data_IF_401546188738
#
_entry.id   IF_401546188738
#
_cell.length_a   1.000
_cell.length_b   1.000
_cell.length_c   1.000
_cell.angle_alpha   90.00
_cell.angle_beta   90.00
_cell.angle_gamma   90.00
#
_symmetry.space_group_name_H-M   'P 1'
#
loop_
_entity.id
_entity.type
_entity.pdbx_description
1 polymer ?
#
# COMPACT_ATOMS: atom_id res chain seq x y z
N UNK A 1 -1.43 -20.47 9.32
CA UNK A 1 -3.10 -20.08 8.94
C UNK A 1 -3.09 -19.33 7.27
N UNK A 2 -3.43 -19.78 6.36
CA UNK A 2 -3.45 -19.24 5.09
C UNK A 2 -4.81 -18.91 5.01
N UNK A 3 -4.58 -17.27 5.17
CA UNK A 3 -5.86 -16.22 4.76
C UNK A 3 -5.84 -16.51 3.63
N UNK A 4 -7.41 -16.05 2.34
CA UNK A 4 -7.49 -16.67 1.17
C UNK A 4 -7.12 -14.79 0.94
N UNK A 5 -6.78 -15.04 -0.51
CA UNK A 5 -6.43 -13.73 -1.33
C UNK A 5 -7.59 -13.07 -1.67
N UNK A 6 -8.77 -14.20 -1.73
CA UNK A 6 -10.09 -13.37 -2.04
C UNK A 6 -10.78 -12.25 -1.06
N UNK A 7 -10.66 -12.26 0.13
CA UNK A 7 -10.76 -11.30 1.39
C UNK A 7 -10.84 -10.00 0.48
N UNK A 8 -9.97 -9.33 0.29
CA UNK A 8 -9.90 -7.96 -0.30
C UNK A 8 -10.18 -7.35 -1.80
N UNK A 9 -10.54 -8.19 -2.72
CA UNK A 9 -11.46 -8.83 -3.69
C UNK A 9 -12.88 -8.87 -3.72
N UNK A 10 -13.00 -9.24 -2.72
CA UNK A 10 -14.62 -9.68 -2.03
C UNK A 10 -15.35 -7.93 -1.34
N UNK A 11 -14.22 -7.85 -0.69
CA UNK A 11 -14.51 -5.95 -0.02
C UNK A 11 -14.64 -4.96 -1.36
N UNK A 12 -13.72 -4.85 -2.19
CA UNK A 12 -13.80 -4.66 -3.36
C UNK A 12 -14.82 -4.55 -4.45
N UNK A 13 -15.31 -5.74 -4.31
CA UNK A 13 -16.70 -6.46 -5.24
C UNK A 13 -17.55 -5.81 -4.31
N UNK A 14 -17.91 -5.70 -2.90
CA UNK A 14 -18.75 -5.17 -2.25
C UNK A 14 -18.92 -3.73 -2.50
N UNK A 15 -18.33 -3.14 -2.27
CA UNK A 15 -18.12 -1.70 -2.65
C UNK A 15 -18.64 -1.36 -3.89
N UNK A 16 -17.56 -1.73 -4.94
CA UNK A 16 -18.30 -1.60 -6.46
C UNK A 16 -19.68 -1.82 -6.71
N UNK A 17 -19.97 -2.84 -6.43
CA UNK A 17 -21.75 -3.18 -6.34
C UNK A 17 -22.50 -2.23 -5.80
N UNK A 18 -22.14 -1.79 -4.25
CA UNK A 18 -23.21 -0.84 -3.45
C UNK A 18 -23.34 0.47 -4.34
N UNK A 19 -21.56 1.16 -4.90
CA UNK A 19 -21.71 2.52 -5.59
C UNK A 19 -22.72 2.25 -7.23
N UNK A 20 -22.13 1.22 -7.85
CA UNK A 20 -22.66 0.95 -9.01
C UNK A 20 -24.15 0.47 -9.23
N UNK A 21 -24.61 -0.33 -8.45
CA UNK A 21 -25.36 -1.47 -8.72
C UNK A 21 -26.79 -0.72 -7.80
N UNK A 22 -26.65 -0.29 -6.05
CA UNK A 22 -27.39 0.08 -5.84
C UNK A 22 -27.41 1.56 -5.44
N UNK A 23 -26.78 2.26 -6.09
CA UNK A 23 -26.60 3.65 -6.10
C UNK A 23 -26.21 4.30 -4.85
N UNK A 24 -25.49 3.49 -3.88
CA UNK A 24 -25.19 3.99 -2.81
C UNK A 24 -24.02 4.23 -2.40
N UNK A 25 -22.89 5.15 -2.87
CA UNK A 25 -21.79 5.44 -2.19
C UNK A 25 -21.55 5.86 -1.01
N UNK A 26 -22.31 5.96 -0.26
CA UNK A 26 -22.25 5.78 1.37
C UNK A 26 -22.12 4.61 2.09
N UNK A 27 -23.02 3.48 1.89
CA UNK A 27 -23.14 2.23 2.10
C UNK A 27 -21.74 1.48 1.68
N UNK A 28 -20.80 1.75 0.35
CA UNK A 28 -19.75 1.26 -0.12
C UNK A 28 -18.39 2.05 0.67
N UNK A 29 -18.47 3.60 1.38
CA UNK A 29 -17.56 3.80 2.43
C UNK A 29 -17.49 3.25 3.33
N UNK A 30 -18.86 2.87 4.10
CA UNK A 30 -19.24 2.22 5.13
C UNK A 30 -18.95 0.63 5.35
N UNK A 31 -18.71 -0.25 4.40
CA UNK A 31 -17.88 -1.41 4.21
C UNK A 31 -16.94 -1.52 4.68
N UNK A 32 -15.93 -0.39 4.05
CA UNK A 32 -14.33 -0.23 3.71
C UNK A 32 -14.04 0.23 5.28
N UNK A 33 -14.47 0.84 5.66
CA UNK A 33 -14.95 1.52 7.17
C UNK A 33 -15.00 0.47 7.83
N UNK A 34 -15.99 -0.73 8.17
CA UNK A 34 -16.23 -1.45 8.95
C UNK A 34 -14.96 -2.59 9.14
N UNK A 35 -14.50 -2.85 7.34
CA UNK A 35 -13.49 -4.11 7.55
C UNK A 35 -12.43 -3.25 8.04
N UNK A 36 -11.89 -2.27 8.15
CA UNK A 36 -11.11 -1.66 8.93
C UNK A 36 -11.09 -1.65 10.14
N UNK A 37 -12.34 -1.58 11.06
CA UNK A 37 -12.00 -1.49 12.11
C UNK A 37 -12.72 -2.76 13.12
N UNK A 38 -12.79 -3.71 12.24
CA UNK A 38 -13.59 -5.38 12.43
C UNK A 38 -12.56 -6.27 13.64
N UNK A 39 -11.03 -6.05 13.07
CA UNK A 39 -9.81 -6.22 13.69
C UNK A 39 -8.71 -6.21 13.24
N UNK A 40 -7.33 -6.39 13.60
CA UNK A 40 -6.27 -6.22 13.16
C UNK A 40 -5.94 -7.30 11.82
N UNK A 41 -6.36 -8.71 12.10
CA UNK A 41 -6.54 -9.31 10.48
C UNK A 41 -7.00 -8.97 9.51
N UNK A 42 -8.03 -8.24 9.76
CA UNK A 42 -9.17 -8.13 8.72
C UNK A 42 -8.76 -6.65 7.95
N UNK A 43 -7.83 -5.68 8.69
CA UNK A 43 -7.47 -4.56 8.16
C UNK A 43 -6.46 -4.58 7.44
N UNK A 44 -5.27 -5.78 7.98
CA UNK A 44 -4.18 -6.30 7.11
C UNK A 44 -4.23 -7.37 6.12
N UNK A 45 -5.52 -7.69 6.06
CA UNK A 45 -5.48 -8.67 5.03
C UNK A 45 -6.87 -8.28 4.16
N UNK A 46 -7.87 -7.73 4.61
CA UNK A 46 -8.75 -7.09 3.53
C UNK A 46 -8.53 -5.66 2.98
N UNK A 47 -7.69 -4.58 3.66
CA UNK A 47 -7.62 -2.94 3.08
C UNK A 47 -6.40 -3.23 2.54
N UNK A 48 -6.27 -3.76 1.46
CA UNK A 48 -5.33 -4.10 0.28
C UNK A 48 -5.58 -2.98 -0.96
N UNK A 49 -4.87 -3.28 -1.61
CA UNK A 49 -4.35 -2.55 -3.17
C UNK A 49 -6.09 -2.33 -3.78
N UNK A 50 -6.95 -3.43 -3.90
CA UNK A 50 -7.94 -3.24 -4.62
C UNK A 50 -9.18 -3.58 -3.92
N UNK A 51 -8.97 -2.81 -2.68
CA UNK A 51 -10.31 -2.37 -2.07
C UNK A 51 -9.62 -0.86 -1.57
N UNK A 52 -8.31 -0.21 -1.64
CA UNK A 52 -7.95 0.87 -1.67
C UNK A 52 -8.60 1.72 -3.02
N UNK A 53 -8.43 0.87 -3.94
CA UNK A 53 -8.70 1.63 -5.42
C UNK A 53 -10.19 1.90 -5.33
N UNK A 54 -11.13 1.00 -4.76
CA UNK A 54 -12.63 1.23 -4.78
C UNK A 54 -12.83 2.37 -3.95
N UNK A 55 -12.34 2.55 -2.79
CA UNK A 55 -12.28 3.96 -1.91
C UNK A 55 -12.15 4.78 -2.63
N UNK A 56 -10.97 5.00 -3.20
CA UNK A 56 -10.25 6.36 -4.23
C UNK A 56 -11.63 6.36 -5.10
N UNK A 57 -11.90 5.31 -6.49
CA UNK A 57 -12.69 5.64 -6.98
C UNK A 57 -14.41 6.27 -6.57
N UNK A 58 -14.57 5.95 -5.42
CA UNK A 58 -15.98 6.04 -4.79
C UNK A 58 -15.91 7.62 -4.47
N UNK A 59 -14.85 7.88 -3.48
CA UNK A 59 -14.24 9.34 -2.96
C UNK A 59 -14.56 10.35 -4.26
N UNK A 60 -13.72 10.11 -5.56
CA UNK A 60 -13.76 11.13 -6.42
C UNK A 60 -14.78 10.71 -7.07
N UNK A 61 -15.34 9.47 -7.64
CA UNK A 61 -16.64 9.61 -8.42
C UNK A 61 -18.00 10.28 -8.13
N UNK A 62 -18.04 10.67 -6.50
CA UNK A 62 -19.64 10.65 -5.85
C UNK A 62 -19.04 11.65 -5.18
N UNK A 63 -18.40 12.17 -4.27
CA UNK A 63 -18.02 13.24 -3.46
C UNK A 63 -17.35 14.13 -4.22
N UNK A 64 -16.65 13.75 -5.46
CA UNK A 64 -15.49 14.94 -6.13
C UNK A 64 -14.57 15.71 -4.74
N UNK A 65 -14.42 14.46 -3.76
CA UNK A 65 -13.11 15.03 -2.82
C UNK A 65 -12.16 13.96 -2.63
N UNK A 66 -11.31 15.64 -3.00
CA UNK A 66 -9.97 15.62 -3.58
C UNK A 66 -8.79 15.06 -2.01
N UNK A 67 -9.49 15.47 -1.27
CA UNK A 67 -8.03 15.75 0.23
C UNK A 67 -8.83 13.80 0.77
N UNK A 68 -10.10 13.79 0.46
CA UNK A 68 -10.15 12.09 0.70
C UNK A 68 -9.64 11.47 0.13
N UNK A 69 -9.40 11.48 -1.24
CA UNK A 69 -8.48 10.58 -2.40
C UNK A 69 -6.64 11.13 -2.35
N UNK A 70 -6.54 12.10 -1.10
CA UNK A 70 -4.69 12.35 -1.12
C UNK A 70 -4.84 11.51 0.02
N UNK A 71 -5.92 11.34 1.14
CA UNK A 71 -5.29 10.87 2.89
C UNK A 71 -5.42 9.30 2.45
N UNK A 72 -6.03 8.23 1.73
CA UNK A 72 -6.51 7.69 1.15
C UNK A 72 -5.42 6.55 0.44
N UNK A 73 -4.60 7.63 0.01
CA UNK A 73 -3.35 7.48 -0.82
C UNK A 73 -2.31 7.31 -0.16
N UNK A 74 -2.02 8.12 0.89
CA UNK A 74 -0.93 8.29 2.00
C UNK A 74 -1.28 7.01 3.29
N UNK A 75 -2.32 6.75 3.33
CA UNK A 75 -2.68 5.48 4.16
C UNK A 75 -2.33 4.27 3.70
N UNK A 76 -2.33 4.08 2.54
CA UNK A 76 -1.95 2.98 1.70
C UNK A 76 -0.38 2.60 0.94
N UNK A 77 0.32 4.01 1.37
CA UNK A 77 1.82 4.48 1.40
C UNK A 77 2.09 3.94 2.67
N UNK A 78 1.92 4.96 3.52
CA UNK A 78 2.14 4.52 5.29
C UNK A 78 1.83 3.27 5.56
N UNK A 79 0.99 1.89 5.71
CA UNK A 79 0.55 0.66 5.43
C UNK A 79 1.76 -0.38 4.28
N UNK A 80 2.59 -0.03 3.55
CA UNK A 80 3.01 -0.47 2.60
C UNK A 80 1.97 -1.14 1.86
N UNK A 81 1.27 -0.68 1.40
CA UNK A 81 0.56 -1.45 0.20
C UNK A 81 1.02 -0.80 -0.98
N UNK A 82 1.38 -1.46 -1.77
CA UNK A 82 1.88 -0.61 -3.42
C UNK A 82 0.73 -0.54 -4.22
N UNK A 83 1.24 0.83 -4.88
CA UNK A 83 -0.23 1.53 -5.93
C UNK A 83 0.50 0.23 -6.97
N UNK A 84 -1.01 0.18 -7.49
CA UNK A 84 -1.35 -1.01 -9.14
C UNK A 84 -1.56 0.10 -9.98
N UNK A 85 -1.23 -0.50 -11.35
CA UNK A 85 -1.09 0.47 -12.28
C UNK A 85 -2.79 1.08 -12.36
N UNK A 86 -3.62 0.21 -11.99
CA UNK A 86 -5.10 0.76 -11.74
C UNK A 86 -5.51 2.09 -10.49
N UNK A 87 -4.78 2.02 -9.41
CA UNK A 87 -4.10 3.49 -8.99
C UNK A 87 -4.14 4.63 -9.75
N UNK A 88 -2.62 4.22 -10.43
CA UNK A 88 -1.99 4.95 -11.59
C UNK A 88 -2.82 5.58 -12.27
N UNK A 89 -3.78 4.93 -13.16
CA UNK A 89 -4.74 5.23 -13.89
C UNK A 89 -6.28 5.85 -13.23
N UNK A 90 -6.40 5.75 -11.87
CA UNK A 90 -7.41 7.30 -11.44
C UNK A 90 -6.90 8.28 -11.07
N UNK A 91 -5.33 8.19 -10.05
CA UNK A 91 -4.67 9.69 -10.36
C UNK A 91 -4.59 9.80 -11.75
N UNK A 92 -4.08 9.30 -12.86
CA UNK A 92 -4.38 10.20 -14.00
C UNK A 92 -5.84 11.40 -14.41
N UNK A 93 -6.35 10.12 -14.41
CA UNK A 93 -8.01 10.74 -14.54
C UNK A 93 -8.24 11.84 -13.51
N UNK A 94 -8.02 11.52 -12.43
CA UNK A 94 -8.35 12.51 -11.46
C UNK A 94 -7.70 13.83 -11.83
N UNK A 95 -6.45 13.97 -12.16
CA UNK A 95 -5.45 15.07 -12.47
C UNK A 95 -5.85 15.48 -13.86
N UNK A 96 -6.49 14.85 -14.75
CA UNK A 96 -7.37 15.53 -15.76
C UNK A 96 -8.61 15.88 -15.69
N UNK A 97 -9.38 15.52 -14.83
CA UNK A 97 -10.52 16.03 -14.59
C UNK A 97 -10.29 17.34 -13.73
N UNK A 98 -9.32 17.37 -12.95
CA UNK A 98 -9.47 18.60 -11.89
C UNK A 98 -8.77 19.55 -12.77
N UNK A 99 -7.67 19.31 -13.47
CA UNK A 99 -6.99 20.20 -14.64
C UNK A 99 -7.68 20.78 -15.37
N UNK A 100 -8.53 20.45 -15.80
CA UNK A 100 -9.54 20.65 -16.97
C UNK A 100 -10.46 21.57 -16.43
N UNK A 101 -10.89 21.03 -14.92
CA UNK A 101 -11.99 22.34 -13.96
C UNK A 101 -11.45 23.52 -13.72
N UNK A 102 -10.20 23.36 -12.87
CA UNK A 102 -9.24 24.70 -12.06
C UNK A 102 -9.14 25.59 -13.81
N UNK A 103 -8.30 24.80 -14.70
CA UNK A 103 -8.14 25.68 -15.71
C UNK A 103 -9.82 26.67 -16.09
N UNK A 104 -10.57 26.06 -16.37
CA UNK A 104 -12.32 26.84 -16.13
C UNK A 104 -12.86 27.64 -15.13
N UNK A 105 -12.24 27.79 -14.07
CA UNK A 105 -12.25 28.12 -12.79
C UNK A 105 -11.07 29.54 -12.44
N UNK A 106 -10.64 29.85 -12.86
CA UNK A 106 -9.09 30.61 -13.10
C UNK A 106 -9.21 32.40 -13.09
N UNK A 107 -11.05 32.11 -13.50
CA UNK A 107 -11.48 33.64 -13.32
C UNK A 107 -11.82 33.79 -11.89
N UNK A 108 -11.20 33.03 -10.80
CA UNK A 108 -11.86 33.20 -9.37
C UNK A 108 -10.84 33.07 -8.65
N UNK A 109 -10.17 34.21 -8.28
CA UNK A 109 -8.61 34.57 -7.57
C UNK A 109 -8.27 34.26 -6.70
N UNK A 110 -9.11 33.03 -5.95
CA UNK A 110 -9.16 32.70 -4.46
C UNK A 110 -9.06 31.10 -4.52
N UNK A 111 -7.64 30.15 -4.59
CA UNK A 111 -8.19 28.46 -3.99
C UNK A 111 -7.17 27.80 -5.50
N UNK A 112 -7.01 28.16 -6.31
CA UNK A 112 -6.35 27.17 -7.46
C UNK A 112 -4.70 27.07 -6.94
N UNK A 113 -4.11 27.74 -5.89
CA UNK A 113 -2.46 27.17 -5.75
C UNK A 113 -2.37 25.59 -4.61
N UNK A 114 -3.31 25.60 -3.84
CA UNK A 114 -3.68 24.67 -3.19
C UNK A 114 -4.29 23.21 -3.90
N UNK A 115 -5.49 23.36 -4.78
CA UNK A 115 -5.44 21.69 -5.63
C UNK A 115 -4.31 21.81 -6.27
N UNK A 116 -3.98 22.30 -7.18
CA UNK A 116 -2.07 21.93 -8.09
C UNK A 116 -1.32 21.58 -6.61
N UNK A 117 -1.35 22.26 -5.88
CA UNK A 117 -0.45 21.42 -4.46
C UNK A 117 -0.94 20.02 -4.54
N UNK A 118 -1.76 20.20 -4.31
CA UNK A 118 -2.84 18.56 -3.59
C UNK A 118 -2.76 17.75 -4.85
N UNK A 119 -2.51 17.93 -5.59
CA UNK A 119 -2.31 16.79 -6.97
C UNK A 119 -1.01 16.62 -7.34
N UNK A 120 0.24 17.60 -7.29
CA UNK A 120 1.18 17.14 -7.12
C UNK A 120 1.56 16.22 -6.06
N UNK A 121 0.93 16.33 -4.83
CA UNK A 121 1.46 15.10 -3.77
C UNK A 121 1.09 13.80 -4.20
N UNK A 122 -0.49 14.07 -4.60
CA UNK A 122 -1.18 12.45 -5.39
C UNK A 122 -0.36 12.15 -6.38
N UNK A 123 -0.03 12.68 -7.31
CA UNK A 123 0.79 12.07 -8.44
C UNK A 123 2.77 11.45 -7.74
N UNK A 124 2.91 12.42 -6.32
CA UNK A 124 4.49 11.75 -6.26
C UNK A 124 3.95 10.50 -5.18
N UNK A 125 2.37 10.29 -4.70
CA UNK A 125 2.01 9.24 -3.52
C UNK A 125 2.08 7.83 -4.99
N UNK A 126 1.50 7.89 -6.03
CA UNK A 126 1.11 6.64 -6.90
C UNK A 126 2.32 6.66 -7.78
N UNK A 127 3.46 7.41 -7.70
CA UNK A 127 5.13 6.85 -8.21
C UNK A 127 5.73 5.82 -7.65
N UNK A 128 6.00 4.55 -7.68
CA UNK A 128 6.41 3.84 -7.13
C UNK A 128 7.92 3.78 -7.09
N UNK A 129 7.72 4.13 -5.52
CA UNK A 129 9.58 4.42 -5.25
C UNK A 129 10.11 3.19 -5.04
N UNK A 130 11.34 3.71 -6.11
CA UNK A 130 12.12 2.28 -6.74
C UNK A 130 13.00 1.76 -5.41
N UNK A 131 12.49 0.89 -4.92
CA UNK A 131 13.38 0.41 -3.61
C UNK A 131 14.80 0.52 -3.83
N UNK A 132 14.67 1.20 -2.90
CA UNK A 132 16.23 1.86 -2.14
C UNK A 132 16.96 0.25 -2.36
N UNK A 133 17.90 -0.10 -3.15
CA UNK A 133 18.39 -0.79 -3.53
C UNK A 133 19.62 -0.83 -2.60
N UNK A 134 19.49 -1.81 -1.29
CA UNK A 134 20.64 -1.67 -0.35
C UNK A 134 21.69 -1.34 -1.05
N UNK A 135 22.09 -0.33 -1.24
CA UNK A 135 23.76 -0.44 -1.40
C UNK A 135 24.51 -1.33 -1.07
N UNK A 136 24.66 -2.11 -1.67
CA UNK A 136 25.69 -3.64 -1.32
C UNK A 136 26.78 -2.86 -0.34
N UNK A 137 26.64 -2.20 0.64
CA UNK A 137 27.97 -2.06 1.78
C UNK A 137 29.10 -2.74 1.43
N UNK A 138 30.07 -2.37 0.95
CA UNK A 138 31.31 -3.19 0.71
C UNK A 138 31.73 -3.85 1.95
N UNK A 139 31.70 -4.97 1.50
CA UNK A 139 31.34 -6.29 2.89
C UNK A 139 32.47 -5.22 3.86
N UNK A 140 31.72 -5.25 5.11
CA UNK A 140 32.92 -5.34 6.52
C UNK A 140 32.85 -6.99 6.01
N UNK A 141 33.94 -7.92 6.80
CA UNK A 141 33.58 -9.36 7.04
C UNK A 141 33.16 -9.37 8.09
N UNK A 142 31.99 -9.72 8.64
CA UNK A 142 31.54 -9.67 10.05
C UNK A 142 32.28 -11.03 10.57
N UNK A 143 32.62 -10.51 11.70
CA UNK A 143 33.60 -12.16 12.55
C UNK A 143 32.72 -13.00 12.35
N UNK A 144 33.39 -14.60 12.34
CA UNK A 144 32.36 -15.48 11.56
C UNK A 144 31.33 -16.01 12.12
N UNK A 145 29.88 -15.78 12.46
CA UNK A 145 29.17 -16.49 12.98
C UNK A 145 29.26 -18.21 12.21
N UNK A 146 30.16 -18.35 11.52
CA UNK A 146 30.56 -19.67 11.13
C UNK A 146 31.98 -20.10 11.68
N UNK A 147 32.39 -19.23 12.49
CA UNK A 147 34.02 -19.69 12.73
C UNK A 147 33.91 -20.62 14.09
N UNK A 148 32.84 -21.41 14.38
CA UNK A 148 32.14 -22.57 15.14
C UNK A 148 32.55 -23.95 14.54
N UNK A 149 32.09 -23.72 13.22
CA UNK A 149 32.12 -24.54 12.09
C UNK A 149 33.23 -25.27 11.78
N UNK A 150 34.72 -24.64 12.10
CA UNK A 150 35.53 -24.77 11.38
C UNK A 150 36.09 -25.39 12.51
N UNK A 151 35.98 -25.08 13.69
CA UNK A 151 36.33 -25.36 15.19
C UNK A 151 35.94 -26.87 15.48
N UNK A 152 34.53 -27.08 14.44
CA UNK A 152 34.28 -28.52 14.95
C UNK A 152 34.45 -29.30 13.63
N UNK A 153 35.20 -28.82 13.01
CA UNK A 153 35.85 -30.41 11.83
C UNK A 153 37.36 -30.14 12.35
N UNK A 154 37.69 -29.93 13.52
CA UNK A 154 38.84 -30.25 13.88
C UNK A 154 38.72 -31.76 14.84
N UNK A 155 38.91 -33.05 14.34
CA UNK A 155 39.29 -34.05 14.34
C UNK A 155 40.39 -33.79 15.94
N UNK A 156 39.86 -33.70 17.07
CA UNK A 156 40.48 -34.19 18.37
C UNK A 156 40.94 -35.45 18.31
N UNK A 157 42.40 -35.48 17.86
CA UNK A 157 43.11 -36.52 17.72
C UNK A 157 43.67 -37.17 18.68
N UNK A 158 43.15 -36.98 20.08
CA UNK A 158 43.56 -36.91 21.56
C UNK A 158 42.14 -37.90 22.57
N UNK A 159 41.00 -37.90 22.06
CA UNK A 159 40.36 -38.61 22.55
C UNK A 159 40.45 -40.08 22.37
N UNK A 160 41.18 -40.71 23.05
CA UNK A 160 41.70 -42.68 23.31
C UNK A 160 40.29 -42.73 24.70
N UNK A 161 39.08 -42.89 23.87
CA UNK A 161 38.29 -44.03 24.64
C UNK A 161 38.50 -45.23 24.90
N UNK A 162 38.72 -45.49 25.58
CA UNK A 162 39.16 -47.07 26.42
C UNK A 162 37.84 -47.00 26.91
N UNK A 163 36.62 -47.93 25.88
CA UNK A 163 36.03 -48.95 26.61
C UNK A 163 36.40 -50.22 26.33
N UNK A 164 36.39 -50.87 28.36
CA UNK A 164 36.53 -51.99 28.59
C UNK A 164 37.72 -52.61 28.86
N UNK A 165 38.27 -52.89 30.23
CA UNK A 165 38.80 -53.98 31.09
C UNK A 165 38.17 -53.45 32.49
#
# INVERSE_FOLDING_TARGET
EFQHLTYPYLIAHLMRSFRDKYCDPHLALSIFNYAQHLSIPSYVFGCTTPAYNELIETRWSCFHDLRGVHDALEEMRFNGVEPDGRTKKLAEKLRRKVGARTIWEEESVFGSGEVVGMLSKIEQLTIKEPRRKQEKRPGKKLPALDAWKDDALKEDVEDRYEFGQ
#
